data_IF_363548394963
#
_entry.id   IF_363548394963
#
_cell.length_a   1.000
_cell.length_b   1.000
_cell.length_c   1.000
_cell.angle_alpha   90.00
_cell.angle_beta   90.00
_cell.angle_gamma   90.00
#
_symmetry.space_group_name_H-M   'P 1'
#
loop_
_entity.id
_entity.type
_entity.pdbx_description
1 polymer ?
#
# COMPACT_ATOMS: atom_id res chain seq x y z
N UNK A 1 -1.30 0.45 -19.10
CA UNK A 1 -1.40 -1.10 -20.23
C UNK A 1 -0.55 -1.69 -21.07
N UNK A 2 0.49 -1.06 -21.47
CA UNK A 2 1.26 -1.65 -21.90
C UNK A 2 2.89 -2.14 -20.91
N UNK A 3 2.74 -2.28 -20.04
CA UNK A 3 4.12 -2.53 -19.20
C UNK A 3 4.10 -4.18 -18.98
N UNK A 4 2.47 -4.69 -18.83
CA UNK A 4 2.54 -5.58 -18.20
C UNK A 4 2.85 -6.56 -19.88
N UNK A 5 2.31 -5.84 -20.92
CA UNK A 5 1.97 -6.58 -21.79
C UNK A 5 3.44 -6.97 -23.02
N UNK A 6 4.45 -6.29 -22.50
CA UNK A 6 5.76 -5.95 -22.63
C UNK A 6 6.65 -7.18 -22.39
N UNK A 7 6.41 -7.12 -21.00
CA UNK A 7 6.92 -8.31 -19.95
C UNK A 7 6.53 -9.73 -20.23
N UNK A 8 5.11 -10.16 -20.96
CA UNK A 8 4.82 -11.17 -21.04
C UNK A 8 4.92 -11.59 -22.66
N UNK A 9 5.21 -10.22 -23.50
CA UNK A 9 5.66 -10.91 -24.99
C UNK A 9 6.71 -11.51 -25.28
N UNK A 10 7.79 -10.97 -24.46
CA UNK A 10 9.33 -11.77 -24.53
C UNK A 10 10.16 -12.79 -23.71
N UNK A 11 8.80 -13.34 -22.73
CA UNK A 11 8.81 -14.74 -22.26
C UNK A 11 9.07 -15.94 -23.16
N UNK A 12 8.63 -15.68 -24.93
CA UNK A 12 8.50 -17.27 -25.65
C UNK A 12 10.14 -16.86 -26.42
N UNK A 13 11.05 -17.58 -25.52
CA UNK A 13 12.47 -18.08 -26.51
C UNK A 13 13.86 -17.60 -25.67
N UNK A 14 13.51 -16.49 -24.79
CA UNK A 14 15.19 -16.18 -24.32
C UNK A 14 15.89 -17.26 -23.11
N UNK A 15 17.03 -17.54 -22.78
CA UNK A 15 17.60 -18.10 -21.82
C UNK A 15 17.15 -17.03 -20.67
N UNK A 16 16.55 -17.89 -19.51
CA UNK A 16 16.53 -17.17 -18.15
C UNK A 16 17.62 -16.39 -17.86
N UNK A 17 18.68 -16.17 -18.15
CA UNK A 17 19.95 -15.80 -17.64
C UNK A 17 19.84 -14.10 -17.94
N UNK A 18 19.05 -13.47 -18.59
CA UNK A 18 19.48 -11.96 -19.00
C UNK A 18 18.71 -10.99 -18.07
N UNK A 19 18.22 -11.27 -17.33
CA UNK A 19 17.18 -9.92 -16.57
C UNK A 19 17.81 -10.39 -15.21
N UNK A 20 18.87 -10.82 -14.70
CA UNK A 20 19.47 -10.03 -13.55
C UNK A 20 20.05 -9.10 -13.69
N UNK A 21 19.19 -7.87 -13.17
CA UNK A 21 19.59 -6.31 -13.01
C UNK A 21 20.67 -6.63 -12.01
N UNK A 22 21.78 -6.60 -11.64
CA UNK A 22 22.34 -6.74 -10.90
C UNK A 22 22.08 -5.22 -9.57
N UNK A 23 21.63 -5.66 -8.91
CA UNK A 23 20.90 -4.96 -7.51
C UNK A 23 22.40 -4.13 -6.86
N UNK A 24 23.56 -4.74 -7.14
CA UNK A 24 24.35 -4.93 -6.11
C UNK A 24 25.25 -3.01 -6.48
N UNK A 25 25.02 -2.69 -7.02
CA UNK A 25 25.39 -1.08 -7.57
C UNK A 25 24.46 -0.22 -7.12
N UNK A 26 23.31 -0.14 -6.41
CA UNK A 26 22.81 1.22 -6.47
C UNK A 26 22.77 1.75 -5.03
N UNK A 27 23.29 2.82 -5.04
CA UNK A 27 23.60 3.55 -3.78
C UNK A 27 22.26 3.90 -3.03
N UNK A 28 22.01 3.06 -1.84
CA UNK A 28 21.22 3.52 -1.38
C UNK A 28 20.33 4.13 -0.94
N UNK A 29 19.01 4.94 -1.13
CA UNK A 29 18.46 5.86 -1.41
C UNK A 29 18.28 6.59 -0.21
N UNK A 30 18.46 8.10 -0.10
CA UNK A 30 18.64 8.79 1.07
C UNK A 30 17.47 10.00 0.76
N UNK A 31 16.92 9.90 1.57
CA UNK A 31 15.97 10.74 1.51
C UNK A 31 16.06 12.13 1.67
N UNK A 32 17.46 12.55 2.17
CA UNK A 32 18.04 14.00 2.13
C UNK A 32 18.55 14.21 0.94
N UNK A 33 18.88 13.50 -0.03
CA UNK A 33 19.22 14.06 -1.01
C UNK A 33 18.75 14.17 -2.10
N UNK A 34 17.47 13.53 -1.67
CA UNK A 34 15.99 14.25 -2.55
C UNK A 34 15.34 14.93 -2.46
N UNK A 35 16.14 15.91 -1.27
CA UNK A 35 15.44 17.35 -0.83
C UNK A 35 14.48 17.14 0.41
N UNK A 36 14.11 15.89 0.47
CA UNK A 36 13.17 15.64 1.86
C UNK A 36 14.22 16.26 3.17
N UNK A 37 12.96 16.42 4.28
CA UNK A 37 14.09 17.47 5.45
C UNK A 37 13.60 16.86 6.76
N UNK A 38 14.49 16.19 7.31
CA UNK A 38 14.86 14.95 8.87
C UNK A 38 14.39 15.90 9.73
N UNK A 39 12.97 16.22 9.89
CA UNK A 39 11.89 16.17 11.47
C UNK A 39 12.22 15.99 12.08
N UNK A 40 12.75 14.61 12.71
CA UNK A 40 12.60 13.94 13.93
C UNK A 40 13.09 14.39 15.32
N UNK A 41 13.75 14.90 14.66
CA UNK A 41 13.92 15.81 16.32
C UNK A 41 12.80 16.96 17.24
N UNK A 42 12.39 17.16 16.17
CA UNK A 42 11.01 17.83 16.70
C UNK A 42 10.19 17.46 17.09
N UNK A 43 10.14 16.07 17.19
CA UNK A 43 9.13 15.06 17.57
C UNK A 43 9.71 13.51 18.98
N UNK A 44 10.60 13.84 18.97
CA UNK A 44 11.48 13.27 20.40
C UNK A 44 11.09 11.46 19.81
N UNK A 45 11.57 11.33 19.04
CA UNK A 45 11.24 9.45 18.28
C UNK A 45 12.32 8.67 18.98
N UNK A 46 12.17 7.61 18.96
CA UNK A 46 13.44 6.51 18.88
C UNK A 46 13.93 6.18 18.12
N UNK A 47 15.48 5.88 18.42
CA UNK A 47 16.49 6.12 17.41
C UNK A 47 16.17 5.22 15.75
N UNK A 48 15.83 4.50 16.28
CA UNK A 48 15.20 3.52 15.13
C UNK A 48 13.91 4.03 13.90
N UNK A 49 13.68 4.84 14.43
CA UNK A 49 12.04 5.96 13.95
C UNK A 49 12.79 7.20 13.30
N UNK A 50 12.93 7.39 12.07
CA UNK A 50 12.68 8.61 11.40
C UNK A 50 11.82 9.26 10.73
N UNK A 51 11.68 10.55 10.91
CA UNK A 51 10.46 11.37 10.44
C UNK A 51 10.99 12.50 9.19
N UNK A 52 10.78 12.27 7.72
CA UNK A 52 10.92 13.10 7.10
C UNK A 52 9.94 13.96 6.29
N UNK A 53 9.62 15.17 6.29
CA UNK A 53 8.81 16.03 5.71
C UNK A 53 9.32 16.19 3.95
N UNK A 54 8.19 16.07 3.25
CA UNK A 54 8.73 16.31 1.57
C UNK A 54 9.17 17.75 1.29
N UNK A 55 10.30 17.26 0.31
CA UNK A 55 10.06 18.93 -0.58
C UNK A 55 8.38 19.36 -0.60
N UNK A 56 8.87 20.59 -1.67
CA UNK A 56 7.50 21.55 -2.06
C UNK A 56 6.69 20.81 -2.98
N UNK A 57 7.42 20.19 -3.82
CA UNK A 57 7.16 19.34 -5.04
C UNK A 57 7.58 18.08 -4.91
N UNK A 58 6.72 17.20 -5.20
CA UNK A 58 6.86 15.95 -5.59
C UNK A 58 6.23 15.42 -7.27
N UNK A 59 6.86 15.19 -7.85
CA UNK A 59 6.85 14.81 -9.26
C UNK A 59 5.69 15.70 -9.78
N UNK A 60 6.73 16.82 -9.83
CA UNK A 60 6.22 18.54 -10.29
C UNK A 60 4.54 17.94 -9.78
N UNK A 61 4.11 18.01 -8.78
CA UNK A 61 3.48 18.62 -7.72
C UNK A 61 3.35 19.22 -6.29
N UNK A 62 2.41 19.94 -6.39
CA UNK A 62 3.19 20.67 -4.97
C UNK A 62 2.09 19.86 -3.83
N UNK A 63 3.31 19.82 -2.84
CA UNK A 63 2.92 18.53 -1.86
C UNK A 63 3.24 18.91 -0.77
N UNK A 64 2.47 18.33 0.65
CA UNK A 64 2.95 18.28 1.69
C UNK A 64 2.69 17.09 2.08
N UNK A 65 4.07 16.28 2.18
CA UNK A 65 4.11 14.46 2.72
C UNK A 65 4.95 14.34 3.80
N UNK A 66 4.98 13.43 4.09
CA UNK A 66 5.58 12.55 5.24
C UNK A 66 6.04 11.47 5.31
N UNK A 67 6.80 10.91 5.35
CA UNK A 67 7.68 8.87 5.70
C UNK A 67 8.18 9.51 6.84
N UNK A 68 7.20 7.92 7.69
CA UNK A 68 8.44 7.20 8.94
C UNK A 68 8.69 6.14 8.14
N UNK A 69 10.33 6.43 8.63
CA UNK A 69 11.15 5.44 8.20
C UNK A 69 11.83 4.34 9.20
N UNK A 70 10.93 3.19 9.83
CA UNK A 70 11.67 2.44 10.67
C UNK A 70 13.10 1.55 10.16
N UNK A 71 14.13 1.55 10.61
CA UNK A 71 15.41 0.46 10.69
C UNK A 71 15.10 -0.71 10.16
N UNK A 72 16.08 -1.09 10.22
CA UNK A 72 16.06 -2.55 9.03
C UNK A 72 15.95 -3.78 10.10
N UNK A 73 16.31 -3.77 11.68
CA UNK A 73 16.74 -3.87 12.36
C UNK A 73 15.88 -3.80 13.63
N UNK A 74 14.35 -3.18 12.73
CA UNK A 74 13.58 -2.79 14.24
C UNK A 74 11.99 -3.06 13.36
N UNK A 75 11.87 -3.91 12.48
CA UNK A 75 10.97 -4.41 11.71
C UNK A 75 9.45 -4.70 12.87
N UNK A 76 10.19 -5.66 13.93
CA UNK A 76 9.22 -6.07 15.49
C UNK A 76 8.81 -5.72 15.75
N UNK A 77 8.85 -3.93 15.85
CA UNK A 77 8.00 -2.50 16.05
C UNK A 77 6.45 -2.18 15.07
N UNK A 78 6.89 -2.66 13.59
CA UNK A 78 5.70 -2.99 13.00
C UNK A 78 4.58 -3.25 13.54
N UNK A 79 3.62 -2.84 13.56
CA UNK A 79 2.40 -3.96 13.78
C UNK A 79 0.87 -3.44 13.28
N UNK A 80 -0.07 -4.74 13.12
CA UNK A 80 -1.00 -4.10 12.14
C UNK A 80 -2.21 -4.10 13.11
N UNK A 81 -3.37 -3.15 13.27
CA UNK A 81 -4.69 -3.75 14.19
C UNK A 81 -5.16 -3.59 13.22
N UNK A 82 -6.84 -3.83 14.37
CA UNK A 82 -8.41 -3.60 13.19
C UNK A 82 -9.23 -3.86 14.04
N UNK A 83 -10.52 -3.01 14.19
CA UNK A 83 -11.96 -3.12 14.77
C UNK A 83 -12.68 -3.42 14.17
N UNK A 84 -13.81 -4.18 14.61
CA UNK A 84 -15.21 -4.26 14.74
C UNK A 84 -15.60 -3.16 14.32
N UNK A 85 -15.88 -2.28 15.03
CA UNK A 85 -16.24 -1.08 14.91
C UNK A 85 -15.38 0.05 14.15
N UNK A 86 -15.77 0.63 13.53
CA UNK A 86 -15.09 1.92 12.96
C UNK A 86 -14.46 2.72 13.47
N UNK A 87 -12.92 3.14 13.92
CA UNK A 87 -12.86 4.13 15.10
C UNK A 87 -11.28 4.95 14.15
N UNK A 88 -11.74 6.15 15.18
CA UNK A 88 -10.51 7.70 14.66
C UNK A 88 -8.90 6.74 14.50
N UNK A 89 -8.39 7.40 13.38
CA UNK A 89 -6.49 7.34 14.18
C UNK A 89 -6.28 7.50 15.57
N UNK A 90 -6.91 8.65 16.32
CA UNK A 90 -7.00 9.12 17.40
C UNK A 90 -6.93 7.63 18.60
N UNK A 91 -8.48 7.77 18.27
CA UNK A 91 -8.87 6.38 19.33
C UNK A 91 -8.16 4.88 19.25
N UNK A 92 -7.53 4.77 18.07
CA UNK A 92 -6.46 3.71 18.02
C UNK A 92 -5.17 3.79 18.85
N UNK A 93 -4.84 4.84 18.75
CA UNK A 93 -3.46 5.91 19.37
C UNK A 93 -3.72 5.33 21.20
N UNK A 94 -5.24 5.63 21.49
CA UNK A 94 -5.37 5.35 22.82
C UNK A 94 -5.07 4.49 23.63
N UNK A 95 -6.08 3.31 22.56
CA UNK A 95 -6.08 2.10 23.14
C UNK A 95 -4.96 1.02 22.65
N UNK A 96 -3.85 1.29 21.69
CA UNK A 96 -2.65 0.70 21.42
C UNK A 96 -1.64 1.52 22.53
N UNK A 97 -1.35 1.77 23.38
CA UNK A 97 -0.78 2.45 24.69
C UNK A 97 0.10 3.17 23.81
N UNK A 98 -0.22 4.63 22.99
CA UNK A 98 0.30 6.10 22.44
C UNK A 98 1.86 5.39 21.90
N UNK A 99 1.27 4.78 20.96
CA UNK A 99 2.49 4.20 19.80
C UNK A 99 3.28 5.43 19.14
N UNK A 100 4.33 5.44 19.02
CA UNK A 100 5.14 6.46 18.30
C UNK A 100 4.13 6.98 16.71
N UNK A 101 4.11 5.92 15.82
CA UNK A 101 3.30 6.23 14.94
C UNK A 101 2.08 5.70 14.58
N UNK A 102 0.89 6.00 13.94
CA UNK A 102 -0.49 5.65 13.15
C UNK A 102 -0.51 5.75 12.27
N UNK A 103 -0.84 4.99 11.38
CA UNK A 103 -1.12 5.18 9.71
C UNK A 103 -2.69 4.47 9.55
N UNK A 104 -3.62 5.34 8.87
CA UNK A 104 -4.64 4.55 8.21
C UNK A 104 -4.04 3.24 7.04
N UNK A 105 -4.85 2.02 7.30
CA UNK A 105 -4.29 0.99 6.61
C UNK A 105 -5.11 0.24 5.30
N UNK A 106 -6.34 -0.80 5.57
CA UNK A 106 -6.68 -1.30 4.66
C UNK A 106 -8.07 -0.60 3.82
N UNK A 107 -9.10 -0.84 2.87
CA UNK A 107 -9.94 -0.18 2.61
C UNK A 107 -11.43 -0.74 3.83
N UNK A 108 -12.33 -0.27 3.51
CA UNK A 108 -13.13 -0.50 4.83
C UNK A 108 -14.55 -0.12 4.06
N UNK A 109 -15.73 -0.70 4.31
CA UNK A 109 -17.16 -0.04 4.86
C UNK A 109 -17.81 -0.07 6.07
N UNK A 110 -18.52 0.50 5.74
CA UNK A 110 -20.08 0.39 7.12
C UNK A 110 -19.85 -0.74 7.72
N UNK A 111 -19.71 -1.72 7.54
CA UNK A 111 -19.72 -3.26 7.80
C UNK A 111 -18.04 -3.66 8.56
N UNK A 112 -16.93 -2.40 8.24
CA UNK A 112 -15.76 -3.18 8.52
C UNK A 112 -14.97 -3.37 7.25
N UNK A 113 -13.41 -3.67 7.90
CA UNK A 113 -12.40 -3.90 6.57
C UNK A 113 -12.84 -4.93 5.33
N UNK A 114 -13.07 -4.56 4.45
CA UNK A 114 -12.77 -4.71 3.14
C UNK A 114 -11.71 -5.61 2.59
N UNK A 115 -10.25 -4.93 3.37
CA UNK A 115 -9.01 -5.34 3.43
C UNK A 115 -8.76 -6.61 4.03
N UNK A 116 -7.44 -7.31 4.01
CA UNK A 116 -7.22 -8.65 4.40
C UNK A 116 -6.39 -8.36 5.73
N UNK A 117 -6.62 -8.47 6.91
CA UNK A 117 -5.87 -8.15 8.54
C UNK A 117 -5.23 -9.75 9.13
N UNK A 118 -3.94 -9.67 8.75
CA UNK A 118 -3.50 -10.61 9.83
C UNK A 118 -2.11 -10.04 10.82
N UNK A 119 -2.62 -10.47 11.51
CA UNK A 119 -2.14 -10.00 12.99
C UNK A 119 -1.36 -11.81 13.73
N UNK A 120 0.13 -11.46 14.38
CA UNK A 120 0.76 -12.52 14.77
C UNK A 120 0.20 -14.02 15.04
N UNK A 121 -0.32 -14.34 13.04
CA UNK A 121 -0.84 -15.32 12.66
C UNK A 121 -2.35 -15.87 12.55
N UNK A 122 -2.99 -14.96 12.91
CA UNK A 122 -4.33 -14.64 13.19
C UNK A 122 -4.70 -13.53 12.03
N UNK A 123 -5.95 -14.49 11.75
CA UNK A 123 -6.80 -13.76 10.72
C UNK A 123 -7.72 -13.01 11.00
N UNK A 124 -8.17 -11.53 11.16
CA UNK A 124 -9.24 -10.74 11.33
C UNK A 124 -10.05 -10.02 10.45
N UNK A 125 -9.77 -9.93 9.03
CA UNK A 125 -9.91 -9.92 8.10
C UNK A 125 -9.83 -10.29 6.95
N UNK A 126 -10.65 -10.59 5.96
CA UNK A 126 -10.17 -11.09 4.55
C UNK A 126 -10.31 -10.00 3.38
N UNK A 127 -9.86 -10.03 1.98
CA UNK A 127 -10.63 -9.36 1.39
C UNK A 127 -11.90 -9.65 0.60
N UNK A 128 -12.67 -8.05 -0.34
CA UNK A 128 -13.73 -8.72 -0.55
C UNK A 128 -13.46 -9.72 -2.27
N UNK A 129 -13.92 -10.90 -2.20
CA UNK A 129 -13.88 -12.22 -2.86
C UNK A 129 -14.49 -12.09 -4.49
N UNK A 130 -15.18 -11.03 -4.43
CA UNK A 130 -15.76 -10.27 -5.56
C UNK A 130 -16.79 -9.02 -5.67
N UNK A 131 -16.43 -8.42 -7.52
CA UNK A 131 -16.90 -6.92 -7.58
C UNK A 131 -17.90 -6.47 -8.47
N UNK A 132 -18.88 -6.30 -8.13
CA UNK A 132 -19.88 -6.12 -9.42
C UNK A 132 -18.91 -4.54 -10.65
N UNK A 133 -18.85 -5.22 -12.09
CA UNK A 133 -18.82 -4.30 -12.56
C UNK A 133 -19.76 -4.57 -14.23
N UNK A 134 -20.00 -3.27 -15.21
CA UNK A 134 -20.52 -3.55 -16.21
C UNK A 134 -19.39 -3.66 -17.59
N UNK A 135 -20.11 -5.07 -18.19
CA UNK A 135 -19.30 -4.83 -19.43
C UNK A 135 -20.72 -4.85 -20.22
N UNK A 136 -20.51 -4.41 -21.72
CA UNK A 136 -21.45 -4.27 -22.53
C UNK A 136 -22.65 -4.32 -21.95
N UNK A 137 -23.08 -3.09 -21.49
CA UNK A 137 -24.22 -2.65 -20.67
C UNK A 137 -24.63 -3.87 -19.47
N UNK A 138 -24.21 -4.42 -19.24
CA UNK A 138 -24.50 -5.76 -18.51
C UNK A 138 -23.81 -6.03 -17.41
N UNK A 139 -24.59 -6.00 -15.77
CA UNK A 139 -23.77 -6.41 -14.93
C UNK A 139 -22.95 -7.68 -14.77
N UNK A 140 -21.68 -7.92 -14.69
CA UNK A 140 -21.00 -9.37 -14.38
C UNK A 140 -19.90 -9.30 -13.06
N UNK A 141 -20.19 -10.37 -12.31
CA UNK A 141 -19.18 -10.44 -11.60
C UNK A 141 -17.98 -10.91 -11.46
N UNK A 142 -17.02 -9.93 -11.16
CA UNK A 142 -15.60 -10.25 -11.39
C UNK A 142 -14.97 -10.48 -10.31
N UNK A 143 -14.01 -11.02 -10.14
CA UNK A 143 -13.07 -11.55 -9.44
C UNK A 143 -11.73 -11.55 -9.20
N UNK A 144 -11.06 -10.36 -8.49
CA UNK A 144 -9.69 -9.64 -8.69
C UNK A 144 -9.06 -10.74 -7.17
N UNK A 145 -7.71 -11.20 -7.68
CA UNK A 145 -7.04 -11.05 -6.53
C UNK A 145 -6.60 -9.53 -5.82
N UNK A 146 -5.96 -9.29 -4.47
CA UNK A 146 -5.99 -7.92 -4.00
C UNK A 146 -5.15 -8.09 -3.28
N UNK A 147 -3.69 -6.52 -3.72
CA UNK A 147 -2.74 -6.82 -2.88
C UNK A 147 -2.43 -6.95 -1.65
N UNK A 148 -1.34 -7.50 -0.93
CA UNK A 148 -1.45 -7.78 0.47
C UNK A 148 0.40 -6.80 0.71
N UNK A 149 0.30 -6.61 1.87
CA UNK A 149 1.92 -6.51 2.30
C UNK A 149 2.12 -7.37 3.45
N UNK A 150 3.20 -8.45 3.21
CA UNK A 150 3.62 -9.28 4.30
C UNK A 150 4.84 -9.10 5.35
N UNK A 151 4.38 -8.65 6.59
CA UNK A 151 5.67 -8.18 7.11
C UNK A 151 5.91 -9.16 8.66
N UNK A 152 7.41 -9.38 8.90
CA UNK A 152 7.92 -10.00 9.89
C UNK A 152 9.28 -8.92 10.46
N UNK A 153 9.68 -9.42 11.49
CA UNK A 153 10.94 -9.19 12.29
C UNK A 153 12.22 -9.22 10.84
N UNK A 154 12.27 -10.49 10.15
CA UNK A 154 13.13 -11.24 9.51
C UNK A 154 12.89 -10.21 7.84
N UNK A 155 11.66 -10.06 7.50
CA UNK A 155 11.55 -9.99 5.89
C UNK A 155 9.68 -9.30 5.69
N UNK A 156 9.76 -8.28 4.43
CA UNK A 156 8.83 -8.09 3.92
C UNK A 156 8.70 -7.96 1.98
N UNK A 157 7.31 -8.44 2.27
CA UNK A 157 7.03 -9.13 0.81
C UNK A 157 5.66 -8.35 0.24
N UNK A 158 5.26 -8.30 -1.12
CA UNK A 158 4.17 -7.95 -1.28
C UNK A 158 3.51 -8.99 -2.68
N UNK A 159 2.70 -9.43 -2.46
CA UNK A 159 1.80 -10.19 -3.87
C UNK A 159 0.60 -10.29 -3.65
N UNK A 160 -0.49 -10.78 -4.45
CA UNK A 160 -1.95 -10.99 -4.50
C UNK A 160 -2.08 -11.81 -3.87
N UNK A 161 -3.34 -12.11 -3.18
CA UNK A 161 -3.99 -13.02 -2.77
C UNK A 161 -5.88 -13.02 -3.02
N UNK A 162 -6.09 -14.20 -2.82
CA UNK A 162 -7.39 -15.20 -2.87
C UNK A 162 -7.43 -15.78 -1.69
N UNK A 163 -9.25 -15.69 -1.41
CA UNK A 163 -9.51 -17.02 -0.43
C UNK A 163 -10.57 -17.55 -0.68
N UNK A 164 -10.80 -18.66 -1.05
CA UNK A 164 -11.71 -19.74 -1.37
C UNK A 164 -11.91 -20.90 -0.20
N UNK A 165 -13.08 -21.09 0.01
CA UNK A 165 -13.22 -22.46 0.88
C UNK A 165 -12.20 -22.39 2.18
N UNK A 166 -12.27 -21.15 2.69
CA UNK A 166 -10.80 -21.53 4.07
C UNK A 166 -9.73 -21.32 3.71
N UNK A 167 -9.49 -21.59 2.63
CA UNK A 167 -8.23 -21.83 2.06
C UNK A 167 -7.66 -20.27 1.19
N UNK A 168 -6.32 -19.85 1.56
CA UNK A 168 -6.01 -18.43 1.54
C UNK A 168 -4.59 -18.80 0.50
N UNK A 169 -4.64 -17.79 -0.47
CA UNK A 169 -3.71 -18.69 -1.73
C UNK A 169 -2.98 -17.33 -1.92
N UNK A 170 -1.53 -17.29 -1.98
CA UNK A 170 -0.83 -15.94 -2.65
C UNK A 170 -0.24 -15.94 -3.97
N UNK A 171 -0.44 -15.43 -4.83
CA UNK A 171 0.22 -15.17 -6.60
C UNK A 171 1.24 -14.20 -6.52
N UNK A 172 2.18 -14.45 -7.58
CA UNK A 172 3.26 -13.78 -8.13
C UNK A 172 2.54 -12.91 -8.92
N UNK A 173 1.42 -12.78 -9.75
CA UNK A 173 1.41 -12.24 -10.35
C UNK A 173 -0.48 -12.14 -10.22
N UNK A 174 -1.08 -11.18 -10.10
CA UNK A 174 -2.58 -10.56 -9.78
C UNK A 174 -3.71 -11.51 -11.32
N UNK A 175 -4.43 -11.74 -11.11
CA UNK A 175 -5.44 -12.09 -12.09
C UNK A 175 -5.30 -11.11 -13.00
N UNK A 176 -5.71 -11.30 -14.52
CA UNK A 176 -5.64 -10.34 -15.05
C UNK A 176 -6.96 -9.74 -15.71
N UNK A 177 -7.77 -9.58 -14.63
CA UNK A 177 -8.83 -8.67 -15.11
C UNK A 177 -8.67 -7.22 -15.58
N UNK A 178 -9.67 -6.83 -16.57
CA UNK A 178 -9.75 -5.42 -16.87
C UNK A 178 -11.39 -4.67 -17.04
N UNK A 179 -11.35 -3.85 -16.51
CA UNK A 179 -12.88 -2.83 -16.33
C UNK A 179 -13.79 -3.05 -18.34
N UNK A 180 -12.46 -3.60 -18.78
CA UNK A 180 -13.22 -3.18 -20.69
C UNK A 180 -12.58 -4.56 -21.09
N UNK A 181 -13.11 -5.60 -20.10
CA UNK A 181 -12.98 -7.12 -20.42
C UNK A 181 -14.16 -8.10 -20.14
N UNK A 182 -14.04 -8.78 -20.66
CA UNK A 182 -15.42 -10.08 -19.83
C UNK A 182 -14.42 -10.43 -18.33
N UNK A 183 -15.49 -11.45 -17.48
CA UNK A 183 -14.67 -11.34 -16.43
C UNK A 183 -13.57 -12.31 -16.33
N UNK A 184 -12.51 -12.76 -16.20
CA UNK A 184 -11.64 -13.62 -15.79
C UNK A 184 -12.33 -14.62 -15.30
N UNK A 185 -11.57 -16.14 -14.79
CA UNK A 185 -11.58 -16.90 -14.26
C UNK A 185 -11.24 -16.96 -12.93
N UNK A 186 -12.10 -17.35 -11.75
CA UNK A 186 -12.33 -17.26 -10.60
C UNK A 186 -10.68 -17.58 -9.90
N UNK A 187 -9.85 -16.91 -8.99
CA UNK A 187 -9.18 -17.55 -9.20
C UNK A 187 -8.76 -18.92 -8.14
N UNK A 188 -7.52 -19.62 -8.50
CA UNK A 188 -7.77 -20.72 -8.07
C UNK A 188 -6.17 -21.63 -7.80
N UNK A 189 -5.87 -23.01 -7.51
CA UNK A 189 -5.09 -23.41 -7.87
C UNK A 189 -3.86 -23.36 -9.04
N UNK A 190 -4.77 -23.04 -10.26
CA UNK A 190 -4.18 -23.13 -11.64
C UNK A 190 -4.31 -21.70 -12.14
N UNK A 191 -4.78 -20.87 -11.41
CA UNK A 191 -4.88 -19.31 -12.29
C UNK A 191 -5.02 -18.09 -11.24
N UNK A 192 -4.76 -17.06 -11.40
CA UNK A 192 -3.54 -16.40 -12.75
C UNK A 192 -2.70 -17.15 -12.60
N UNK A 193 -1.86 -17.35 -11.73
CA UNK A 193 -0.53 -18.53 -11.83
C UNK A 193 -0.26 -19.72 -10.79
N UNK A 194 0.33 -20.49 -10.47
CA UNK A 194 0.77 -21.74 -9.42
C UNK A 194 0.87 -20.63 -8.23
N UNK A 195 -0.03 -20.80 -7.15
CA UNK A 195 0.17 -20.19 -5.64
C UNK A 195 0.84 -20.84 -4.62
N UNK A 196 1.22 -20.14 -4.03
CA UNK A 196 1.61 -20.82 -2.23
C UNK A 196 0.40 -20.76 -1.82
N UNK A 197 0.33 -21.88 -0.67
CA UNK A 197 -0.38 -20.78 0.82
C UNK A 197 -0.07 -20.07 1.46
N UNK A 198 -1.05 -19.54 1.98
CA UNK A 198 -0.62 -18.19 2.41
C UNK A 198 -0.52 -17.82 3.96
N UNK A 199 0.13 -17.88 4.36
CA UNK A 199 0.35 -18.35 5.92
C UNK A 199 1.40 -16.84 6.76
N UNK A 200 0.89 -15.63 6.72
CA UNK A 200 1.62 -14.80 7.28
C UNK A 200 1.74 -14.53 8.17
N UNK A 201 3.22 -13.89 8.94
CA UNK A 201 2.92 -13.80 10.90
C UNK A 201 2.04 -12.00 10.70
N UNK A 202 2.48 -11.50 9.74
CA UNK A 202 1.59 -10.04 9.64
C UNK A 202 1.15 -9.76 7.95
N UNK A 203 0.31 -9.38 7.81
CA UNK A 203 -0.36 -8.96 6.97
C UNK A 203 -1.42 -8.06 6.94
N UNK A 204 -1.31 -6.72 6.21
CA UNK A 204 -2.29 -6.02 6.04
C UNK A 204 -1.91 -6.05 3.71
N UNK A 205 -3.73 -5.81 3.81
CA UNK A 205 -4.52 -5.37 2.23
C UNK A 205 -4.48 -4.32 2.40
N UNK A 206 -4.43 -3.90 0.72
CA UNK A 206 -4.87 -2.70 0.39
C UNK A 206 -5.00 -2.68 -1.33
N UNK A 207 -3.79 -2.18 -1.69
CA UNK A 207 -3.82 -2.02 -3.28
C UNK A 207 -3.87 -0.72 -4.20
N UNK A 208 -3.72 -0.45 -5.35
CA UNK A 208 -2.79 -1.68 -6.12
C UNK A 208 -1.34 -1.97 -5.15
N UNK A 209 -0.63 -2.62 -5.93
CA UNK A 209 0.88 -2.83 -5.46
C UNK A 209 1.53 -1.54 -6.61
N UNK A 210 2.36 -1.02 -5.98
CA UNK A 210 2.68 0.42 -6.58
C UNK A 210 4.18 -0.65 -7.36
N UNK A 211 4.85 -0.92 -6.57
CA UNK A 211 6.22 -1.46 -7.05
C UNK A 211 6.87 -2.89 -6.38
N UNK A 212 6.88 -3.31 -7.20
CA UNK A 212 7.18 -4.94 -6.97
C UNK A 212 8.53 -5.51 -7.41
N UNK A 213 9.32 -6.04 -6.72
CA UNK A 213 11.28 -6.27 -6.95
C UNK A 213 11.92 -5.01 -7.72
N UNK A 214 11.63 -3.95 -7.00
CA UNK A 214 11.79 -3.25 -7.93
C UNK A 214 11.83 -2.24 -9.40
N UNK A 215 10.10 -2.88 -9.55
CA UNK A 215 9.43 -2.59 -10.94
C UNK A 215 8.28 -1.62 -10.44
N UNK A 216 8.39 -0.63 -11.04
CA UNK A 216 6.95 0.20 -10.78
C UNK A 216 5.45 -0.72 -11.90
N UNK A 217 4.52 -1.88 -10.87
CA UNK A 217 3.69 -2.28 -11.65
C UNK A 217 2.18 -1.61 -11.54
N UNK A 218 2.12 -0.63 -10.63
CA UNK A 218 0.63 -0.44 -10.10
C UNK A 218 -0.71 -0.81 -10.69
N UNK A 219 -0.68 -2.04 -10.10
CA UNK A 219 -1.74 -2.97 -10.83
C UNK A 219 -3.59 -2.66 -10.42
N UNK A 220 -3.59 -1.16 -10.71
CA UNK A 220 -4.90 -0.98 -10.68
C UNK A 220 -5.82 -1.63 -10.55
N UNK A 221 -5.59 -1.29 -12.10
CA UNK A 221 -6.76 -2.11 -13.49
C UNK A 221 -6.88 -4.02 -13.14
N UNK A 222 -5.83 -4.63 -12.84
CA UNK A 222 -6.27 -5.83 -12.73
C UNK A 222 -7.08 -6.67 -11.17
N UNK A 223 -6.71 -5.47 -10.32
CA UNK A 223 -6.91 -5.08 -9.11
C UNK A 223 -8.49 -4.69 -8.63
N UNK A 224 -9.18 -4.57 -10.18
CA UNK A 224 -9.89 -3.55 -10.51
C UNK A 224 -10.28 -2.52 -9.10
N UNK A 225 -9.21 -1.81 -8.93
CA UNK A 225 -9.04 -0.45 -7.95
C UNK A 225 -9.46 0.49 -8.92
N UNK A 226 -10.59 0.85 -9.35
CA UNK A 226 -10.74 1.16 -10.79
C UNK A 226 -11.95 3.14 -10.05
N UNK A 227 -12.03 3.85 -11.02
CA UNK A 227 -13.24 4.68 -10.24
C UNK A 227 -14.55 3.93 -9.58
N UNK A 228 -15.04 3.07 -10.48
CA UNK A 228 -16.05 2.35 -9.49
C UNK A 228 -15.77 1.65 -8.29
N UNK A 229 -14.62 1.15 -7.71
CA UNK A 229 -14.26 1.15 -6.51
C UNK A 229 -13.76 2.36 -5.66
N UNK A 230 -13.88 3.58 -6.24
CA UNK A 230 -13.38 5.00 -5.02
C UNK A 230 -12.47 5.40 -5.13
N UNK A 231 -11.49 4.50 -6.06
CA UNK A 231 -9.82 4.69 -5.52
C UNK A 231 -9.26 5.89 -6.64
N UNK A 232 -10.28 6.05 -7.52
CA UNK A 232 -9.59 7.03 -8.59
C UNK A 232 -8.25 7.24 -9.34
N UNK A 233 -7.30 6.26 -9.53
CA UNK A 233 -6.33 5.74 -9.57
C UNK A 233 -5.60 7.03 -10.40
N UNK A 234 -5.84 7.76 -11.15
CA UNK A 234 -5.51 8.79 -12.38
C UNK A 234 -5.83 10.49 -11.39
N UNK A 235 -6.08 10.52 -10.92
CA UNK A 235 -6.80 11.66 -9.88
C UNK A 235 -5.87 11.59 -8.68
N UNK A 236 -5.22 13.16 -8.74
CA UNK A 236 -4.70 13.60 -6.86
C UNK A 236 -5.78 13.73 -6.06
N UNK A 237 -5.43 13.00 -4.90
CA UNK A 237 -5.90 12.62 -3.81
C UNK A 237 -4.92 12.46 -2.64
N UNK A 238 -5.65 12.72 -1.68
CA UNK A 238 -4.68 12.68 -0.40
C UNK A 238 -4.55 11.06 -0.34
N UNK A 239 -3.28 10.67 -0.15
CA UNK A 239 -2.49 9.04 0.06
C UNK A 239 -1.95 8.58 0.87
N UNK A 240 -2.17 7.27 1.47
CA UNK A 240 -1.16 6.38 2.19
C UNK A 240 -0.46 5.30 1.74
N UNK A 241 0.86 5.04 1.82
CA UNK A 241 1.33 3.57 1.31
C UNK A 241 2.44 2.83 2.52
N UNK A 242 2.95 1.73 1.84
CA UNK A 242 3.53 1.42 2.97
C UNK A 242 4.78 0.71 2.08
N UNK A 243 6.03 0.94 2.34
CA UNK A 243 7.14 -0.08 1.87
C UNK A 243 8.23 -0.42 2.25
N UNK A 244 9.15 -1.66 1.62
CA UNK A 244 10.33 -1.84 2.09
C UNK A 244 11.35 -1.45 1.02
N UNK A 245 12.53 -1.17 1.75
CA UNK A 245 13.73 -0.76 0.90
C UNK A 245 14.21 -1.74 0.73
N UNK A 246 15.61 -1.79 -0.40
CA UNK A 246 16.12 -2.79 -0.50
C UNK A 246 17.32 -3.07 0.64
N UNK A 247 17.05 -1.97 1.37
CA UNK A 247 18.36 -2.06 2.29
C UNK A 247 17.54 -2.64 3.75
N UNK A 248 16.47 -3.09 3.19
CA UNK A 248 15.17 -3.31 4.64
C UNK A 248 14.53 -2.46 5.12
N UNK A 249 14.53 -1.38 5.25
CA UNK A 249 13.46 -0.31 6.04
C UNK A 249 12.69 -0.07 5.54
N UNK A 250 12.01 0.29 6.23
CA UNK A 250 10.07 0.23 5.93
C UNK A 250 9.70 1.78 5.98
N UNK A 251 9.23 2.17 4.66
CA UNK A 251 8.33 3.26 4.81
C UNK A 251 6.73 3.37 4.86
N UNK A 252 6.64 4.59 6.20
CA UNK A 252 5.11 4.58 6.03
C UNK A 252 5.02 5.90 5.34
N UNK A 253 4.23 6.32 4.18
CA UNK A 253 3.77 7.23 3.66
C UNK A 253 2.47 8.11 4.02
N UNK A 254 2.25 9.25 3.63
CA UNK A 254 1.15 10.05 3.80
C UNK A 254 1.52 11.01 3.33
N UNK A 255 0.13 11.83 2.35
CA UNK A 255 0.30 12.88 1.99
C UNK A 255 -0.74 13.63 2.06
N UNK A 256 -0.73 14.97 2.19
CA UNK A 256 -2.47 15.31 2.11
C UNK A 256 -2.33 15.73 0.82
N UNK A 257 -4.01 15.94 0.61
CA UNK A 257 -4.81 16.64 -0.75
C UNK A 257 -6.20 17.42 -0.33
N UNK A 258 -6.34 17.74 -1.54
CA UNK A 258 -7.79 18.38 -1.71
C UNK A 258 -7.98 19.54 -1.04
N UNK A 259 -6.51 20.02 -0.58
CA UNK A 259 -6.45 21.40 0.22
C UNK A 259 -6.32 22.47 -1.16
N UNK A 260 -7.37 23.05 -1.55
CA UNK A 260 -7.75 24.17 -2.13
C UNK A 260 -6.83 25.88 -2.10
N UNK A 261 -6.72 25.92 -1.05
CA UNK A 261 -6.55 27.13 -0.23
C UNK A 261 -4.72 27.11 -0.78
N UNK A 262 -4.13 25.82 -0.08
CA UNK A 262 -2.88 26.11 -0.27
C UNK A 262 -2.59 25.12 -1.42
N UNK A 263 -2.87 24.75 -2.60
CA UNK A 263 -3.11 24.27 -3.68
C UNK A 263 -2.51 23.00 -3.74
N UNK A 264 -2.75 22.37 -2.87
CA UNK A 264 -1.94 20.62 -2.24
C UNK A 264 -3.09 19.91 -2.90
N UNK A 265 -3.21 18.94 -4.11
CA UNK A 265 -4.06 18.58 -4.35
C UNK A 265 -4.13 17.10 -3.95
N UNK A 266 -2.61 16.67 -3.34
CA UNK A 266 -2.05 14.98 -3.55
C UNK A 266 -1.95 14.57 -4.52
N UNK A 267 -1.86 13.13 -4.63
CA UNK A 267 -0.34 12.55 -5.69
C UNK A 267 -1.76 11.78 -6.22
N UNK A 268 -1.61 10.91 -7.44
CA UNK A 268 -2.27 10.14 -7.92
C UNK A 268 -1.20 8.95 -7.97
N UNK A 269 -1.87 7.50 -8.43
CA UNK A 269 -1.26 6.52 -8.06
C UNK A 269 -0.12 5.91 -9.43
N UNK A 270 0.20 6.67 -10.24
CA UNK A 270 1.46 6.85 -11.12
C UNK A 270 2.53 7.73 -10.50
N UNK A 271 2.19 8.92 -9.83
CA UNK A 271 2.93 10.21 -8.37
C UNK A 271 3.68 8.67 -7.79
N UNK A 272 2.45 8.38 -7.03
CA UNK A 272 2.82 8.09 -5.92
C UNK A 272 3.80 6.57 -6.09
N UNK A 273 3.99 5.49 -7.01
CA UNK A 273 4.78 4.68 -7.29
C UNK A 273 6.15 4.89 -7.73
N UNK A 274 5.67 6.56 -8.27
CA UNK A 274 7.51 6.82 -8.82
C UNK A 274 7.97 7.55 -7.25
N UNK A 275 7.43 8.08 -6.62
CA UNK A 275 7.70 8.77 -4.99
C UNK A 275 8.29 7.23 -3.90
N UNK A 276 7.76 6.20 -4.17
CA UNK A 276 7.99 5.03 -3.20
C UNK A 276 9.41 4.37 -4.25
N UNK A 277 9.43 4.39 -5.27
CA UNK A 277 10.40 4.07 -6.22
C UNK A 277 11.88 5.05 -5.83
N UNK A 278 11.64 5.71 -6.27
CA UNK A 278 12.72 6.65 -5.26
C UNK A 278 13.24 7.05 -4.29
N UNK A 279 12.49 6.74 -3.37
CA UNK A 279 13.19 6.49 -1.84
C UNK A 279 13.75 4.93 -1.80
N UNK A 280 13.58 4.45 -2.79
CA UNK A 280 14.45 3.13 -2.23
C UNK A 280 13.67 1.94 -2.57
N UNK A 281 12.15 2.00 -2.49
CA UNK A 281 11.39 1.02 -2.31
C UNK A 281 11.69 -0.23 -3.26
N UNK A 282 11.63 -1.83 -2.81
CA UNK A 282 11.89 -2.56 -3.87
C UNK A 282 10.62 -3.05 -3.65
N UNK A 283 9.49 -3.38 -2.96
CA UNK A 283 8.04 -3.52 -2.69
C UNK A 283 7.21 -2.24 -1.85
N UNK A 284 6.50 -1.83 -2.62
CA UNK A 284 5.53 -0.76 -2.35
C UNK A 284 3.72 -1.22 -2.78
N UNK A 285 3.46 -1.06 -1.45
CA UNK A 285 1.32 -0.92 -1.70
C UNK A 285 0.85 0.24 -1.57
N UNK A 286 -0.26 0.52 -2.19
CA UNK A 286 -1.25 1.48 -2.09
C UNK A 286 -1.68 1.57 -0.58
N UNK A 287 -2.46 2.26 0.41
CA UNK A 287 -3.32 1.86 0.85
C UNK A 287 -4.49 2.57 1.01
N UNK A 288 -5.32 2.90 1.82
CA UNK A 288 -6.47 3.53 1.80
C UNK A 288 -5.85 5.16 2.08
N UNK A 289 -6.83 5.90 1.23
CA UNK A 289 -6.18 7.08 1.43
C UNK A 289 -7.45 8.33 0.97
N UNK A 290 -7.46 9.59 0.50
CA UNK A 290 -9.15 10.49 0.82
C UNK A 290 -8.86 10.82 1.83
N UNK A 291 -10.40 11.05 2.47
CA UNK A 291 -10.81 11.79 3.68
C UNK A 291 -9.81 10.63 4.90
N UNK A 292 -9.99 8.89 4.56
CA UNK A 292 -8.79 8.31 5.34
C UNK A 292 -7.46 8.71 5.63
N UNK A 293 -6.92 9.17 4.89
CA UNK A 293 -5.10 9.62 4.81
C UNK A 293 -4.70 10.66 6.49
N UNK A 294 -4.43 9.60 7.20
CA UNK A 294 -3.97 10.22 8.48
C UNK A 294 -2.87 9.59 9.17
N UNK A 295 -1.74 10.37 9.31
CA UNK A 295 -0.24 10.49 9.92
C UNK A 295 -0.41 10.71 11.37
N UNK A 296 -0.68 9.83 12.26
CA UNK A 296 0.11 10.47 13.46
C UNK A 296 1.31 9.99 14.13
N UNK A 297 1.84 11.41 14.71
CA UNK A 297 3.25 11.18 15.42
C UNK A 297 3.02 11.52 16.65
N UNK A 298 2.77 10.64 17.61
CA UNK A 298 2.70 11.01 18.98
C UNK A 298 1.63 11.30 19.32
N UNK A 299 0.60 10.91 18.41
CA UNK A 299 -0.84 11.07 18.57
C UNK A 299 -1.16 12.58 18.30
N UNK A 300 -0.79 13.05 17.76
CA UNK A 300 -1.05 14.32 16.45
C UNK A 300 -0.69 13.97 15.24
N UNK A 301 -1.65 14.14 14.42
CA UNK A 301 -1.69 14.46 13.22
C UNK A 301 -0.69 15.51 12.44
N UNK A 302 0.04 14.98 11.07
CA UNK A 302 1.28 15.89 10.95
C UNK A 302 0.62 16.61 9.31
N UNK A 303 -0.76 16.64 9.30
CA UNK A 303 -1.36 17.74 8.68
C UNK A 303 -2.57 17.38 8.99
N UNK A 304 -3.57 18.27 8.28
CA UNK A 304 -5.16 18.36 8.42
C UNK A 304 -5.68 17.47 7.52
N UNK A 305 -7.02 16.27 7.85
CA UNK A 305 -7.69 15.76 7.51
C UNK A 305 -7.92 16.17 5.85
N UNK A 306 -8.30 15.79 5.34
CA UNK A 306 -8.79 16.48 3.70
C UNK A 306 -10.83 16.69 4.08
N UNK A 307 -11.75 16.13 5.10
CA UNK A 307 -12.54 15.75 5.76
C UNK A 307 -12.41 16.86 6.75
N UNK A 308 -11.69 17.73 7.28
CA UNK A 308 -12.14 19.02 8.04
C UNK A 308 -11.82 18.05 9.71
N UNK A 309 -11.72 17.03 9.84
CA UNK A 309 -11.96 15.66 10.71
C UNK A 309 -11.11 14.36 10.60
N UNK A 310 -10.65 13.60 11.96
CA UNK A 310 -10.19 12.58 11.30
C UNK A 310 -11.47 11.56 10.88
N UNK A 311 -11.42 10.94 10.13
CA UNK A 311 -12.31 9.80 9.49
C UNK A 311 -12.23 8.59 10.13
N UNK A 312 -13.36 7.90 10.86
CA UNK A 312 -13.32 6.32 11.46
C UNK A 312 -12.91 5.62 10.27
N UNK A 313 -11.96 4.65 10.95
CA UNK A 313 -11.42 3.51 9.62
C UNK A 313 -11.07 2.32 10.42
N UNK A 314 -11.41 1.15 9.94
CA UNK A 314 -10.96 -0.12 10.03
C UNK A 314 -9.92 -0.78 10.82
N UNK A 315 -8.95 -0.41 9.98
CA UNK A 315 -7.51 -0.99 10.65
C UNK A 315 -6.77 0.35 10.25
N UNK A 316 -5.72 0.14 10.87
CA UNK A 316 -3.87 0.96 11.27
C UNK A 316 -2.68 0.41 11.53
N UNK A 317 -1.90 0.65 10.90
CA UNK A 317 -0.30 0.26 11.06
C UNK A 317 0.28 1.30 12.36
N UNK A 318 0.86 0.77 12.85
CA UNK A 318 1.51 1.40 13.91
C UNK A 318 2.75 0.88 14.47
N UNK A 319 4.06 1.95 14.81
CA UNK A 319 5.09 1.70 15.13
C UNK A 319 4.46 1.89 16.50
N UNK A 320 5.84 1.32 17.53
CA UNK A 320 5.70 1.30 19.01
C UNK A 320 7.24 1.40 19.54
#
# INVERSE_FOLDING_TARGET
RNYMKGSLKNNAGLPAASFRVDLSDKAVANPLALGWKDVSASFHLPEYLKLYQSPVWLEGTRSHAYIAVLDANSKDKLLVTGSKTLQTPSRFYKQENAPSVILNAGFFNKDGSVSSICSDGKFIADNLPAVGRKWNGVMHTYYPTRSVFNFSDKNCSVGWVYQQNQKRYIYQLPSFNDIFAYPKPKPSEKYPAEPSSWNPENAIGGGPVLVKDGIICNTWAEELLDNAGGILPMECHPRSAIGVTTDGKIILFSCEGRNKEQKIPGLNLYQLARVMKSLGCVNAMNLDGGGSSCLLINGKPVFAPSDGKQRAVASVLIVK
#
